data_IF_151946468226
#
_entry.id   IF_151946468226
#
_cell.length_a   1.000
_cell.length_b   1.000
_cell.length_c   1.000
_cell.angle_alpha   90.00
_cell.angle_beta   90.00
_cell.angle_gamma   90.00
#
_symmetry.space_group_name_H-M   'P 1'
#
loop_
_entity.id
_entity.type
_entity.pdbx_description
1 polymer ?
#
# COMPACT_ATOMS: atom_id res chain seq x y z
N UNK A 1 33.91 -23.97 -8.83
CA UNK A 1 33.46 -22.64 -9.39
C UNK A 1 34.09 -21.54 -9.68
N UNK A 2 34.60 -21.09 -10.47
CA UNK A 2 35.42 -19.49 -10.74
C UNK A 2 34.41 -18.87 -9.82
N UNK A 3 35.14 -18.05 -8.98
CA UNK A 3 34.53 -16.74 -8.32
C UNK A 3 35.13 -15.47 -9.29
N UNK A 4 34.04 -15.29 -9.13
CA UNK A 4 33.82 -13.81 -10.43
C UNK A 4 33.59 -12.27 -9.42
N UNK A 5 34.30 -10.83 -9.98
CA UNK A 5 33.84 -10.04 -9.22
C UNK A 5 32.86 -9.09 -10.35
N UNK A 6 32.26 -8.36 -10.10
CA UNK A 6 31.25 -7.10 -10.65
C UNK A 6 31.14 -6.11 -10.16
N UNK A 7 31.71 -4.86 -10.33
CA UNK A 7 31.02 -3.55 -9.99
C UNK A 7 30.05 -2.72 -10.16
N UNK A 8 29.29 -2.16 -9.49
CA UNK A 8 28.05 -1.28 -10.02
C UNK A 8 28.39 -0.44 -9.32
N UNK A 9 28.35 0.92 -10.61
CA UNK A 9 28.62 2.32 -10.50
C UNK A 9 27.32 2.73 -9.99
N UNK A 10 26.52 3.60 -9.07
CA UNK A 10 25.57 4.32 -8.56
C UNK A 10 25.93 5.80 -8.51
N UNK A 11 24.81 6.45 -9.18
CA UNK A 11 25.54 8.00 -9.86
C UNK A 11 25.35 9.25 -9.27
N UNK A 12 25.01 8.55 -7.82
CA UNK A 12 24.89 9.50 -6.44
C UNK A 12 24.81 8.87 -5.38
N UNK A 13 25.74 9.49 -4.01
CA UNK A 13 25.14 9.02 -2.68
C UNK A 13 23.92 8.89 -2.29
N UNK A 14 23.03 9.46 -2.87
CA UNK A 14 21.76 9.64 -2.11
C UNK A 14 21.17 7.58 -2.77
N UNK A 15 21.50 7.65 -4.35
CA UNK A 15 21.19 6.31 -5.12
C UNK A 15 22.15 5.32 -3.72
N UNK A 16 23.11 5.52 -3.63
CA UNK A 16 24.10 4.55 -2.33
C UNK A 16 23.59 4.35 -1.46
N UNK A 17 22.70 5.41 -0.30
CA UNK A 17 21.87 5.27 0.55
C UNK A 17 21.21 4.33 0.37
N UNK A 18 20.05 5.05 -0.52
CA UNK A 18 18.76 4.26 -0.85
C UNK A 18 18.84 2.82 -0.57
N UNK A 19 19.82 2.05 -1.64
CA UNK A 19 20.03 1.21 -1.86
C UNK A 19 20.73 0.30 -0.58
N UNK A 20 21.50 1.10 0.17
CA UNK A 20 22.19 0.36 1.18
C UNK A 20 21.01 0.15 2.23
N UNK A 21 20.11 0.55 2.18
CA UNK A 21 18.93 0.98 3.58
C UNK A 21 19.49 0.94 4.96
N UNK A 22 18.84 1.23 5.61
CA UNK A 22 18.81 1.50 7.06
C UNK A 22 19.90 0.76 7.87
N UNK A 23 21.13 0.83 8.78
CA UNK A 23 22.09 -0.04 8.93
C UNK A 23 22.36 -1.28 8.20
N UNK A 24 23.02 -0.93 6.53
CA UNK A 24 22.94 -2.08 5.37
C UNK A 24 21.61 -3.09 5.69
N UNK A 25 20.48 -2.87 6.05
CA UNK A 25 19.46 -4.13 6.18
C UNK A 25 19.08 -4.76 4.70
N UNK A 26 19.36 -3.49 3.47
CA UNK A 26 18.81 -4.17 2.32
C UNK A 26 19.64 -4.98 1.46
N UNK A 27 21.42 -4.60 1.53
CA UNK A 27 22.36 -5.45 1.34
C UNK A 27 22.34 -6.64 2.01
N UNK A 28 22.44 -6.47 3.41
CA UNK A 28 22.01 -7.86 4.25
C UNK A 28 21.48 -9.27 3.84
N UNK A 29 20.18 -8.26 3.39
CA UNK A 29 18.74 -9.14 2.52
C UNK A 29 19.45 -9.88 1.50
N UNK A 30 20.02 -8.76 0.00
CA UNK A 30 20.18 -9.37 -1.17
C UNK A 30 21.39 -10.19 -1.19
N UNK A 31 22.39 -10.01 0.01
CA UNK A 31 22.98 -11.19 0.14
C UNK A 31 22.76 -12.58 0.58
N UNK A 32 22.28 -12.64 1.38
CA UNK A 32 21.45 -13.18 1.70
C UNK A 32 20.54 -14.57 1.10
N UNK A 33 19.26 -13.71 0.31
CA UNK A 33 18.47 -14.28 -0.84
C UNK A 33 19.30 -14.67 -2.11
N UNK A 34 20.81 -14.22 -2.38
CA UNK A 34 21.59 -14.38 -3.75
C UNK A 34 22.71 -15.58 -2.88
N UNK A 35 23.29 -15.04 -2.25
CA UNK A 35 24.34 -15.77 -1.62
C UNK A 35 25.89 -15.43 -1.97
N UNK A 36 25.66 -13.90 -3.03
CA UNK A 36 26.63 -13.22 -3.56
C UNK A 36 27.42 -12.65 -1.85
N UNK A 37 28.03 -11.75 -1.68
CA UNK A 37 28.67 -10.96 -1.08
C UNK A 37 28.75 -9.69 -1.90
N UNK A 38 28.21 -8.85 -0.55
CA UNK A 38 27.97 -7.47 -0.90
C UNK A 38 28.48 -6.74 -0.45
N UNK A 39 29.33 -5.40 -1.11
CA UNK A 39 30.05 -4.26 -0.11
C UNK A 39 29.80 -3.25 -1.08
N UNK A 40 29.17 -1.80 -0.39
CA UNK A 40 29.51 -0.70 -1.23
C UNK A 40 30.53 0.16 -0.71
N UNK A 41 30.92 0.81 -1.02
CA UNK A 41 32.67 1.80 -0.98
C UNK A 41 32.45 3.27 -1.41
N UNK A 42 31.48 4.33 -1.20
CA UNK A 42 31.36 5.60 -1.40
C UNK A 42 29.98 5.08 -2.38
N UNK A 43 30.07 5.15 -3.63
CA UNK A 43 29.15 4.96 -5.26
C UNK A 43 29.49 3.40 -5.69
N UNK A 44 30.11 2.87 -5.28
CA UNK A 44 31.22 2.04 -5.80
C UNK A 44 30.13 0.39 -5.44
N UNK A 45 29.11 0.27 -5.75
CA UNK A 45 28.81 -1.63 -5.19
C UNK A 45 29.20 -2.62 -5.40
N UNK A 46 30.23 -3.42 -4.71
CA UNK A 46 31.43 -4.65 -5.35
C UNK A 46 30.54 -5.73 -4.86
N UNK A 47 30.53 -6.53 -5.87
CA UNK A 47 29.56 -7.95 -5.89
C UNK A 47 30.40 -9.21 -6.11
N UNK A 48 30.72 -9.98 -5.25
CA UNK A 48 31.49 -11.23 -5.42
C UNK A 48 31.05 -12.26 -4.81
N UNK A 49 31.47 -13.62 -5.89
CA UNK A 49 30.56 -15.12 -5.76
C UNK A 49 31.02 -15.77 -6.85
N UNK A 50 29.91 -16.75 -7.13
CA UNK A 50 30.00 -17.43 -8.21
C UNK A 50 29.10 -16.44 -9.55
N UNK A 51 29.19 -16.98 -10.50
CA UNK A 51 28.62 -16.34 -12.01
C UNK A 51 27.45 -16.10 -11.91
N UNK A 52 26.77 -17.19 -11.63
CA UNK A 52 25.36 -17.42 -11.35
C UNK A 52 24.77 -16.38 -9.95
N UNK A 53 25.30 -16.20 -8.96
CA UNK A 53 24.93 -15.15 -7.73
C UNK A 53 25.48 -13.96 -8.36
N UNK A 54 26.32 -13.75 -9.08
CA UNK A 54 26.72 -12.34 -9.13
C UNK A 54 25.74 -11.69 -10.54
N UNK A 55 25.35 -12.47 -11.54
CA UNK A 55 23.98 -12.23 -12.03
C UNK A 55 23.06 -12.16 -11.73
N UNK A 56 22.62 -13.35 -10.43
CA UNK A 56 21.20 -12.80 -9.87
C UNK A 56 21.27 -11.56 -9.11
N UNK A 57 22.03 -11.15 -8.28
CA UNK A 57 22.39 -9.83 -7.73
C UNK A 57 22.06 -8.89 -8.30
N UNK A 58 23.08 -8.71 -9.79
CA UNK A 58 22.97 -7.72 -10.76
C UNK A 58 21.69 -7.38 -11.53
N UNK A 59 20.37 -8.55 -11.15
CA UNK A 59 19.54 -8.46 -12.57
C UNK A 59 18.32 -7.80 -10.87
N UNK A 60 18.89 -7.81 -9.69
CA UNK A 60 18.04 -7.32 -8.40
C UNK A 60 18.40 -5.86 -8.40
N UNK A 61 19.24 -5.38 -8.36
CA UNK A 61 19.66 -4.10 -8.05
C UNK A 61 19.11 -3.36 -8.89
N UNK A 62 19.50 -3.91 -10.19
CA UNK A 62 18.92 -3.10 -11.81
C UNK A 62 16.97 -3.17 -11.48
N UNK A 63 16.18 -4.13 -11.20
CA UNK A 63 15.02 -4.16 -11.01
C UNK A 63 14.32 -2.80 -9.85
N UNK A 64 15.20 -2.88 -8.93
CA UNK A 64 15.21 -1.55 -8.20
C UNK A 64 15.78 -0.47 -8.53
N UNK A 65 16.48 -0.14 -9.87
CA UNK A 65 16.59 0.84 -10.18
C UNK A 65 15.45 2.46 -9.80
N UNK A 66 14.66 2.22 -10.22
CA UNK A 66 13.72 2.89 -10.05
C UNK A 66 13.25 4.00 -8.40
N UNK A 67 13.73 3.16 -7.47
CA UNK A 67 13.74 3.83 -6.09
C UNK A 67 15.00 4.16 -5.93
N UNK A 68 16.21 3.36 -6.64
CA UNK A 68 17.69 4.20 -5.51
C UNK A 68 18.13 5.12 -6.88
N UNK A 69 17.58 5.44 -8.13
CA UNK A 69 18.00 6.07 -8.48
C UNK A 69 17.43 8.00 -8.68
N UNK A 70 16.25 7.52 -7.53
CA UNK A 70 15.27 9.30 -7.33
C UNK A 70 16.12 9.55 -6.40
N UNK A 71 16.76 8.48 -4.97
CA UNK A 71 17.07 8.37 -3.73
C UNK A 71 15.69 7.91 -2.92
N UNK A 72 14.94 7.52 -3.70
CA UNK A 72 13.80 6.84 -3.01
C UNK A 72 14.03 5.06 -2.00
N UNK A 73 13.82 5.83 -0.71
CA UNK A 73 14.01 4.18 0.60
C UNK A 73 13.38 3.19 -0.77
N UNK A 74 14.18 2.30 -0.63
CA UNK A 74 13.65 0.74 -0.76
C UNK A 74 13.39 0.19 0.28
N UNK A 75 11.89 -0.77 0.62
CA UNK A 75 11.36 -1.20 1.66
C UNK A 75 11.89 -2.72 1.36
N UNK A 76 11.75 -3.63 2.04
CA UNK A 76 11.46 -5.15 2.48
C UNK A 76 10.45 -5.57 1.06
N UNK A 77 9.47 -4.86 1.44
CA UNK A 77 8.56 -5.21 0.89
C UNK A 77 8.94 -4.99 -1.65
N UNK A 78 9.35 -4.06 -1.48
CA UNK A 78 10.30 -3.85 -2.83
C UNK A 78 11.08 -5.30 -3.03
N UNK A 79 12.02 -5.27 -2.32
CA UNK A 79 13.05 -6.17 -2.29
C UNK A 79 12.60 -7.60 -2.61
N UNK A 80 11.24 -8.31 -1.54
CA UNK A 80 10.47 -9.68 -1.85
C UNK A 80 9.90 -9.51 -3.13
N UNK A 81 9.51 -8.37 -3.58
CA UNK A 81 8.47 -8.57 -4.49
C UNK A 81 9.41 -8.82 -5.70
N UNK A 82 10.54 -8.08 -6.24
CA UNK A 82 11.65 -7.76 -6.85
C UNK A 82 12.31 -9.04 -7.16
N UNK A 83 12.73 -9.84 -6.30
CA UNK A 83 12.70 -11.81 -6.09
C UNK A 83 11.95 -12.36 -6.45
N UNK A 84 10.63 -12.02 -5.74
CA UNK A 84 9.35 -12.93 -6.27
C UNK A 84 9.06 -12.76 -8.33
N UNK A 85 9.64 -11.71 -8.61
CA UNK A 85 9.34 -11.13 -10.12
C UNK A 85 10.53 -12.13 -11.07
N UNK A 86 11.88 -11.89 -9.87
CA UNK A 86 13.24 -12.77 -10.84
C UNK A 86 12.76 -14.39 -10.91
N UNK A 87 12.22 -14.85 -9.80
CA UNK A 87 11.74 -16.29 -9.48
C UNK A 87 11.24 -17.17 -10.52
N UNK A 88 9.71 -15.94 -10.42
CA UNK A 88 8.87 -16.50 -11.56
C UNK A 88 8.91 -15.84 -12.98
N UNK A 89 10.25 -15.22 -13.22
CA UNK A 89 10.38 -14.99 -14.51
C UNK A 89 9.02 -13.48 -15.06
N UNK A 90 8.87 -13.11 -14.09
CA UNK A 90 7.96 -11.70 -14.39
C UNK A 90 8.53 -10.68 -14.34
N UNK A 91 9.74 -10.55 -14.87
CA UNK A 91 10.50 -8.79 -14.89
C UNK A 91 9.54 -8.07 -15.50
N UNK A 92 8.98 -8.12 -16.73
CA UNK A 92 8.01 -7.41 -17.51
C UNK A 92 6.83 -6.68 -16.26
N UNK A 93 6.24 -7.86 -15.83
CA UNK A 93 5.42 -7.62 -15.40
C UNK A 93 5.25 -6.19 -13.72
N UNK A 94 6.62 -6.72 -13.37
CA UNK A 94 7.46 -5.93 -12.17
C UNK A 94 7.82 -4.49 -12.94
N UNK A 95 7.94 -4.27 -14.40
CA UNK A 95 8.23 -2.74 -15.14
C UNK A 95 7.20 -2.10 -15.13
N UNK A 96 6.04 -2.96 -15.28
CA UNK A 96 4.09 -2.56 -15.73
C UNK A 96 3.97 -1.79 -13.95
N UNK A 97 4.09 -2.47 -13.04
CA UNK A 97 4.02 -2.30 -11.98
C UNK A 97 4.39 -1.28 -11.33
N UNK A 98 5.87 -1.30 -11.60
CA UNK A 98 6.38 0.28 -11.19
C UNK A 98 5.72 1.58 -11.96
N UNK A 99 5.59 1.17 -13.69
CA UNK A 99 4.76 2.13 -13.95
C UNK A 99 3.02 2.29 -14.56
N UNK A 100 2.54 1.61 -13.60
CA UNK A 100 1.07 2.05 -12.77
C UNK A 100 0.80 2.75 -11.82
N UNK A 101 0.83 4.16 -11.69
CA UNK A 101 0.55 4.94 -10.83
C UNK A 101 -1.24 5.14 -10.94
N UNK A 102 -1.58 4.52 -9.55
CA UNK A 102 -2.81 4.60 -9.17
C UNK A 102 -3.60 6.24 -8.94
N UNK A 103 -2.24 7.01 -7.79
CA UNK A 103 -2.69 8.46 -7.58
C UNK A 103 -1.52 9.46 -6.96
N UNK A 104 -1.81 10.44 -6.80
CA UNK A 104 -0.49 11.02 -6.17
C UNK A 104 -1.37 12.45 -4.71
N UNK A 105 -0.46 11.58 -4.18
CA UNK A 105 -0.53 12.29 -2.35
C UNK A 105 -0.97 13.98 -3.06
N UNK A 106 -1.45 14.71 -1.61
CA UNK A 106 -1.43 16.29 -1.45
C UNK A 106 0.18 16.72 -1.72
N UNK A 107 0.90 15.68 -1.22
CA UNK A 107 2.52 16.29 -0.91
C UNK A 107 3.10 16.10 -2.85
N UNK A 108 2.19 15.39 -3.66
CA UNK A 108 3.01 15.37 -4.81
C UNK A 108 3.41 13.59 -4.98
N UNK A 109 3.62 13.17 -3.97
CA UNK A 109 3.80 11.59 -3.66
C UNK A 109 3.47 10.73 -4.79
N UNK A 110 3.89 10.02 -5.33
CA UNK A 110 3.12 8.41 -6.08
C UNK A 110 2.73 7.66 -5.18
N UNK A 111 1.26 7.38 -5.47
CA UNK A 111 1.05 6.06 -4.92
C UNK A 111 0.61 5.24 -5.42
N UNK A 112 1.02 3.73 -5.56
CA UNK A 112 1.25 2.86 -6.79
C UNK A 112 0.74 1.31 -5.48
N UNK A 113 0.36 0.16 -6.47
CA UNK A 113 0.98 -1.11 -6.06
C UNK A 113 2.68 -1.62 -5.95
N UNK A 114 2.41 -1.74 -4.98
CA UNK A 114 4.18 -2.43 -4.53
C UNK A 114 4.49 -3.68 -4.63
N UNK A 115 2.91 -4.56 -4.78
CA UNK A 115 3.09 -6.15 -4.80
C UNK A 115 1.90 -6.45 -5.93
N UNK A 116 1.92 -7.34 -7.05
CA UNK A 116 1.68 -7.74 -7.60
C UNK A 116 -0.20 -8.70 -6.91
N UNK A 117 -0.25 -8.57 -5.97
CA UNK A 117 -1.48 -8.78 -5.28
C UNK A 117 -1.66 -7.97 -5.12
N UNK A 118 -1.25 -6.65 -4.80
CA UNK A 118 -1.78 -5.16 -4.85
C UNK A 118 -2.57 -4.66 -5.67
N UNK A 119 -1.64 -5.28 -6.74
CA UNK A 119 -2.28 -4.50 -8.55
C UNK A 119 -3.28 -5.71 -8.91
N UNK A 120 -3.47 -6.76 -8.54
CA UNK A 120 -4.70 -7.76 -8.43
C UNK A 120 -5.88 -7.01 -7.50
N UNK A 121 -5.70 -6.84 -6.76
CA UNK A 121 -6.51 -6.06 -5.85
C UNK A 121 -7.21 -4.57 -6.49
N UNK A 122 -6.53 -3.71 -6.59
CA UNK A 122 -6.91 -2.63 -7.57
C UNK A 122 -7.54 -3.00 -8.68
N UNK A 123 -7.31 -3.86 -9.97
CA UNK A 123 -8.00 -4.32 -10.79
C UNK A 123 -9.00 -4.91 -10.44
N UNK A 124 -9.28 -5.36 -9.34
CA UNK A 124 -10.73 -5.89 -9.21
C UNK A 124 -11.75 -5.08 -8.82
N UNK A 125 -11.23 -3.84 -7.85
CA UNK A 125 -12.50 -3.13 -7.23
C UNK A 125 -12.63 -1.91 -8.41
N UNK A 126 -11.76 -1.91 -9.52
CA UNK A 126 -12.28 -1.21 -10.97
C UNK A 126 -12.92 -1.93 -11.85
N UNK A 127 -12.69 -3.22 -11.79
CA UNK A 127 -13.87 -4.14 -12.67
C UNK A 127 -14.69 -4.28 -12.10
N UNK A 128 -15.38 -4.57 -11.14
CA UNK A 128 -16.16 -5.47 -10.13
C UNK A 128 -16.90 -4.24 -9.38
N UNK A 129 -18.08 -4.43 -9.35
CA UNK A 129 -19.38 -3.80 -8.46
C UNK A 129 -18.81 -4.42 -7.28
N UNK A 130 -18.62 -5.82 -6.74
CA UNK A 130 -18.30 -5.99 -5.84
C UNK A 130 -17.07 -6.88 -5.52
N UNK A 131 -16.27 -6.21 -4.51
CA UNK A 131 -14.81 -7.32 -4.11
C UNK A 131 -14.70 -7.29 -2.77
N UNK A 132 -14.40 -8.75 -2.73
CA UNK A 132 -13.91 -8.63 -1.61
C UNK A 132 -12.44 -9.23 -1.30
N UNK A 133 -11.38 -8.56 -0.15
CA UNK A 133 -10.42 -8.34 0.03
C UNK A 133 -9.78 -8.67 0.88
N UNK A 134 -9.32 -10.23 1.07
CA UNK A 134 -9.12 -10.66 2.64
C UNK A 134 -7.12 -10.50 1.98
N UNK A 135 -6.97 -10.64 4.13
CA UNK A 135 -5.45 -10.14 3.62
C UNK A 135 -5.00 -10.09 5.35
N UNK A 136 -3.81 -10.18 5.86
CA UNK A 136 -2.97 -9.88 7.12
C UNK A 136 -3.26 -8.25 7.32
N UNK A 137 -2.85 -7.25 8.40
CA UNK A 137 -2.57 -6.20 8.73
C UNK A 137 -1.19 -5.61 7.91
N UNK A 138 -1.66 -4.32 7.83
CA UNK A 138 -0.11 -3.60 7.01
C UNK A 138 -0.66 -3.87 5.73
N UNK A 139 -0.86 -5.07 4.42
CA UNK A 139 -0.50 -4.68 3.73
C UNK A 139 -1.66 -4.37 2.51
N UNK A 140 -2.02 -2.95 3.31
CA UNK A 140 -2.66 -1.83 2.58
C UNK A 140 -4.22 -2.24 1.71
N UNK A 141 -4.81 -2.89 2.31
CA UNK A 141 -6.34 -2.75 2.03
C UNK A 141 -7.15 -2.00 1.89
N UNK A 142 -7.42 -1.56 3.04
CA UNK A 142 -8.22 -0.17 3.32
C UNK A 142 -7.69 0.60 2.41
N UNK A 143 -6.10 1.43 2.59
CA UNK A 143 -5.97 1.83 1.71
C UNK A 143 -6.10 2.22 0.95
N UNK A 144 -5.79 0.84 0.08
CA UNK A 144 -5.77 1.16 -1.49
C UNK A 144 -7.47 1.44 -1.67
N UNK A 145 -8.46 0.70 -1.32
CA UNK A 145 -9.95 1.00 -1.73
C UNK A 145 -9.75 2.50 -1.29
N UNK A 146 -9.79 2.95 -0.22
CA UNK A 146 -10.10 4.48 0.08
C UNK A 146 -9.37 5.22 -0.84
N UNK A 147 -8.19 5.10 -1.23
CA UNK A 147 -7.70 5.62 -2.91
C UNK A 147 -8.54 5.53 -3.69
N UNK A 148 -8.95 4.70 -3.70
CA UNK A 148 -9.88 4.83 -5.41
C UNK A 148 -11.03 4.88 -5.33
N UNK A 149 -11.52 4.84 -4.01
CA UNK A 149 -13.56 5.55 -4.02
C UNK A 149 -12.73 7.20 -4.23
N UNK A 150 -11.57 7.82 -3.11
CA UNK A 150 -11.73 8.95 -3.09
C UNK A 150 -11.86 9.61 -4.18
N UNK A 151 -10.82 8.84 -5.52
CA UNK A 151 -10.17 9.51 -7.10
C UNK A 151 -11.71 9.73 -7.46
N UNK A 152 -12.54 7.87 -7.54
CA UNK A 152 -13.82 7.93 -8.22
C UNK A 152 -14.50 9.02 -7.85
N UNK A 153 -14.87 9.53 -6.16
CA UNK A 153 -15.48 9.99 -5.92
C UNK A 153 -15.25 12.04 -6.62
N UNK A 154 -13.84 12.06 -6.66
CA UNK A 154 -13.44 13.27 -7.29
C UNK A 154 -13.48 13.38 -8.66
N UNK A 155 -13.25 12.42 -9.37
CA UNK A 155 -13.78 12.18 -10.84
C UNK A 155 -15.25 12.17 -11.25
N UNK A 156 -15.82 12.72 -9.95
CA UNK A 156 -17.53 12.37 -10.98
C UNK A 156 -18.21 10.77 -11.02
N UNK A 157 -17.81 10.20 -10.59
CA UNK A 157 -18.05 9.11 -11.36
C UNK A 157 -19.25 8.27 -10.10
N UNK A 158 -18.65 8.89 -9.04
CA UNK A 158 -19.92 8.24 -7.62
C UNK A 158 -20.24 9.64 -7.04
N UNK A 159 -21.79 10.06 -6.65
CA UNK A 159 -22.12 10.70 -5.79
C UNK A 159 -21.69 10.70 -4.75
N UNK A 160 -21.61 9.87 -3.97
CA UNK A 160 -21.37 9.60 -2.40
C UNK A 160 -20.37 8.96 -2.31
N UNK A 161 -19.09 8.77 -1.50
CA UNK A 161 -18.41 7.72 -0.26
C UNK A 161 -18.88 7.21 0.90
N UNK A 162 -18.76 6.19 1.25
CA UNK A 162 -19.23 5.73 2.33
C UNK A 162 -18.18 4.62 2.82
N UNK A 163 -17.43 5.13 4.31
CA UNK A 163 -16.98 4.52 4.63
C UNK A 163 -17.25 3.88 6.00
N UNK A 164 -17.43 2.52 6.44
CA UNK A 164 -18.03 1.98 7.65
C UNK A 164 -17.08 1.16 7.81
N UNK A 165 -17.14 0.92 9.27
CA UNK A 165 -16.51 -0.23 10.40
C UNK A 165 -17.71 -0.54 10.92
N UNK A 166 -17.81 -2.30 11.45
CA UNK A 166 -18.89 -2.72 12.45
C UNK A 166 -17.56 -2.34 13.92
N UNK A 167 -18.41 -1.80 14.70
CA UNK A 167 -18.62 -2.00 16.30
C UNK A 167 -17.99 -2.82 16.61
N UNK A 168 -16.45 -3.13 17.09
CA UNK A 168 -15.64 -4.29 17.83
C UNK A 168 -15.71 -3.73 19.05
N UNK A 169 -16.44 -4.76 20.31
CA UNK A 169 -16.73 -4.18 21.42
C UNK A 169 -14.64 -4.61 21.62
N UNK A 170 -13.86 -3.90 21.56
CA UNK A 170 -12.82 -4.03 21.99
C UNK A 170 -12.07 -4.37 23.73
N UNK A 171 -13.05 -5.38 23.98
CA UNK A 171 -12.66 -5.67 25.56
C UNK A 171 -13.71 -5.10 26.55
N UNK A 172 -13.81 -3.54 26.17
CA UNK A 172 -14.47 -2.70 26.57
C UNK A 172 -15.80 -2.63 26.21
N UNK A 173 -16.83 -2.45 26.60
CA UNK A 173 -18.55 -2.15 26.38
C UNK A 173 -18.06 -0.47 26.13
N UNK A 174 -18.65 -0.19 24.68
CA UNK A 174 -18.55 0.86 24.15
C UNK A 174 -18.87 2.29 25.44
N UNK A 175 -19.82 2.09 26.56
CA UNK A 175 -20.07 2.51 26.83
C UNK A 175 -19.34 2.85 28.21
N UNK A 176 -17.98 2.65 28.23
CA UNK A 176 -16.74 2.86 29.15
C UNK A 176 -16.00 3.88 28.98
N UNK A 177 -15.98 4.76 27.51
CA UNK A 177 -15.08 5.64 26.94
C UNK A 177 -15.88 6.99 27.07
N UNK A 178 -15.37 7.65 28.17
CA UNK A 178 -15.74 9.37 28.36
C UNK A 178 -16.13 10.32 27.34
N UNK A 179 -17.17 10.48 26.95
CA UNK A 179 -18.01 11.39 26.36
C UNK A 179 -19.23 10.93 25.60
N UNK A 180 -19.66 12.05 24.58
CA UNK A 180 -20.53 11.32 23.99
C UNK A 180 -20.07 9.95 22.78
N UNK A 181 -21.11 9.40 22.37
CA UNK A 181 -21.20 8.32 21.41
C UNK A 181 -20.32 8.33 19.92
N UNK A 182 -19.96 9.64 19.70
CA UNK A 182 -19.53 9.92 18.27
C UNK A 182 -17.90 9.51 18.89
N UNK A 183 -17.62 11.05 20.12
CA UNK A 183 -16.27 10.72 20.56
C UNK A 183 -15.58 9.22 20.87
N UNK A 184 -16.53 8.47 21.38
CA UNK A 184 -16.33 6.84 21.64
C UNK A 184 -15.46 6.14 20.69
N UNK A 185 -16.71 7.03 19.25
CA UNK A 185 -16.61 5.75 18.24
C UNK A 185 -15.37 6.45 17.17
N UNK A 186 -14.82 7.58 17.35
CA UNK A 186 -13.78 8.10 16.82
C UNK A 186 -12.20 7.26 16.28
N UNK A 187 -11.46 7.27 17.52
CA UNK A 187 -10.65 6.16 17.97
C UNK A 187 -10.77 5.36 16.26
N UNK A 188 -11.94 4.44 16.27
CA UNK A 188 -12.10 3.05 15.85
C UNK A 188 -11.80 3.71 14.10
N UNK A 189 -12.65 5.02 13.82
CA UNK A 189 -12.89 5.38 12.65
C UNK A 189 -11.38 6.33 12.06
N UNK A 190 -10.28 6.21 12.88
CA UNK A 190 -9.07 7.32 12.72
C UNK A 190 -8.25 6.97 11.42
N UNK A 191 -8.50 5.59 11.32
CA UNK A 191 -7.44 5.12 10.24
C UNK A 191 -8.19 5.49 8.73
N UNK A 192 -9.38 5.42 8.71
CA UNK A 192 -10.08 5.79 7.02
C UNK A 192 -9.82 7.76 7.06
N UNK A 193 -9.31 8.01 8.17
CA UNK A 193 -9.62 9.38 7.94
C UNK A 193 -8.36 9.80 7.70
N UNK A 194 -7.53 9.21 8.20
CA UNK A 194 -5.80 9.58 7.74
C UNK A 194 -5.64 9.19 6.35
N UNK A 195 -6.46 8.07 5.78
CA UNK A 195 -6.29 7.69 4.28
C UNK A 195 -6.64 8.80 3.12
N UNK A 196 -8.19 8.97 3.72
CA UNK A 196 -8.81 10.06 3.44
C UNK A 196 -7.99 11.43 3.03
N UNK A 197 -7.12 11.67 4.04
CA UNK A 197 -6.37 13.31 4.24
C UNK A 197 -5.02 13.17 3.48
N UNK A 198 -4.85 12.32 2.96
CA UNK A 198 -3.70 11.66 1.85
C UNK A 198 -4.09 12.22 0.64
N UNK A 199 -5.02 12.29 0.08
CA UNK A 199 -5.55 12.59 -1.16
C UNK A 199 -6.53 13.91 -0.76
N UNK A 200 -7.16 14.32 -0.05
CA UNK A 200 -8.16 15.39 0.04
C UNK A 200 -7.62 16.21 1.42
N UNK A 201 -7.95 17.94 1.32
CA UNK A 201 -7.34 18.57 2.39
C UNK A 201 -8.24 18.43 3.38
N UNK A 202 -8.41 18.36 4.49
CA UNK A 202 -8.59 18.62 5.36
C UNK A 202 -10.23 19.20 6.23
N UNK A 203 -9.95 20.40 5.33
CA UNK A 203 -10.81 21.17 5.46
C UNK A 203 -12.35 20.85 4.15
N UNK A 204 -11.58 20.81 3.22
CA UNK A 204 -12.64 20.24 2.15
C UNK A 204 -13.61 18.93 2.26
N UNK A 205 -12.39 17.64 3.48
CA UNK A 205 -12.86 16.68 3.88
C UNK A 205 -13.72 16.91 4.87
N UNK A 206 -13.93 17.84 5.68
CA UNK A 206 -14.89 18.54 6.69
C UNK A 206 -16.17 19.10 5.82
N UNK A 207 -15.97 19.36 4.81
CA UNK A 207 -16.73 19.90 4.10
C UNK A 207 -17.84 19.18 3.12
N UNK A 208 -16.93 18.29 2.50
CA UNK A 208 -17.91 16.81 1.91
C UNK A 208 -18.59 16.30 2.62
N UNK A 209 -18.10 16.01 4.60
CA UNK A 209 -18.82 15.35 5.08
C UNK A 209 -19.97 16.01 5.94
N UNK A 210 -20.20 16.98 6.34
CA UNK A 210 -21.17 18.08 6.44
C UNK A 210 -22.10 18.31 5.42
N UNK A 211 -21.85 17.94 4.02
CA UNK A 211 -22.79 17.75 2.79
C UNK A 211 -23.19 16.73 2.29
N UNK A 212 -22.69 15.79 3.38
CA UNK A 212 -23.15 13.78 3.77
C UNK A 212 -22.59 13.80 2.16
N UNK A 213 -21.56 13.79 1.30
CA UNK A 213 -21.13 13.42 0.36
C UNK A 213 -19.91 12.38 0.44
N UNK A 214 -19.15 12.68 1.94
CA UNK A 214 -18.51 11.53 2.30
C UNK A 214 -19.21 11.40 4.13
N UNK A 215 -19.47 9.98 3.76
CA UNK A 215 -20.08 9.13 4.83
C UNK A 215 -19.05 8.54 5.79
N UNK A 216 -18.73 8.91 7.20
CA UNK A 216 -17.94 8.12 8.32
C UNK A 216 -17.81 7.45 9.21
N UNK A 217 -18.99 6.20 9.26
CA UNK A 217 -19.85 5.70 10.24
C UNK A 217 -19.78 4.13 10.58
N UNK A 218 -20.01 4.10 11.95
CA UNK A 218 -20.48 2.52 11.97
C UNK A 218 -21.46 1.24 11.43
N UNK A 219 -20.93 0.65 11.11
CA UNK A 219 -22.29 -0.32 10.02
C UNK A 219 -23.42 -0.36 10.18
N UNK A 220 -24.11 -0.05 11.33
CA UNK A 220 -25.54 -0.27 12.40
C UNK A 220 -26.01 0.64 11.24
N UNK A 221 -25.68 2.08 10.97
CA UNK A 221 -26.54 3.13 10.30
C UNK A 221 -26.51 3.44 8.98
N UNK A 222 -26.36 1.77 8.42
CA UNK A 222 -26.40 1.61 6.49
C UNK A 222 -27.74 0.64 6.74
N UNK A 223 -28.56 0.30 8.08
CA UNK A 223 -29.88 -0.04 8.33
C UNK A 223 -31.14 0.51 7.37
N UNK A 224 -31.66 -0.54 6.32
CA UNK A 224 -32.43 0.28 5.87
C UNK A 224 -32.17 1.75 4.74
N UNK A 225 -30.87 1.43 4.33
CA UNK A 225 -30.69 2.67 3.45
C UNK A 225 -30.67 1.92 1.88
N UNK A 226 -30.96 2.78 1.08
CA UNK A 226 -30.98 2.52 -0.35
C UNK A 226 -29.38 3.28 -0.97
N UNK A 227 -28.55 2.46 -0.75
CA UNK A 227 -27.03 3.31 -1.30
C UNK A 227 -27.02 3.09 -3.02
N UNK A 228 -27.70 4.44 -3.38
CA UNK A 228 -27.66 4.37 -4.87
C UNK A 228 -26.72 5.34 -5.10
N UNK A 229 -26.17 5.16 -6.41
CA UNK A 229 -24.79 5.97 -6.79
C UNK A 229 -23.86 6.63 -5.79
N UNK A 230 -22.89 5.37 -4.80
CA UNK A 230 -22.40 5.61 -3.87
C UNK A 230 -21.14 4.58 -4.30
N UNK A 231 -20.28 4.86 -3.55
CA UNK A 231 -18.95 3.90 -3.28
C UNK A 231 -19.24 3.27 -2.22
N UNK A 232 -19.39 2.24 -1.78
CA UNK A 232 -19.11 1.86 -0.35
C UNK A 232 -18.05 0.86 0.15
N UNK A 233 -17.54 1.07 1.65
CA UNK A 233 -15.90 0.48 1.63
C UNK A 233 -16.80 0.42 3.04
N UNK A 234 -16.83 -1.46 3.50
CA UNK A 234 -16.92 -1.89 4.35
C UNK A 234 -15.38 -2.19 5.17
N UNK A 235 -14.83 -1.83 5.99
CA UNK A 235 -13.55 -2.19 6.36
C UNK A 235 -14.00 -2.79 7.82
N UNK A 236 -12.82 -3.92 8.06
CA UNK A 236 -12.53 -5.25 9.34
C UNK A 236 -13.73 -5.47 9.27
N UNK A 237 -14.58 -6.03 7.85
CA UNK A 237 -15.28 -7.19 7.67
C UNK A 237 -15.65 -8.07 8.07
N UNK A 238 -14.07 -9.07 8.92
CA UNK A 238 -14.32 -9.88 9.06
C UNK A 238 -15.15 -10.18 10.70
N UNK A 239 -15.50 -9.08 11.58
CA UNK A 239 -16.09 -8.62 12.81
C UNK A 239 -17.10 -8.73 12.52
N UNK A 240 -17.59 -8.89 11.25
CA UNK A 240 -19.35 -8.92 10.86
C UNK A 240 -20.07 -9.94 10.84
N UNK A 241 -21.36 -10.19 11.43
CA UNK A 241 -21.97 -11.33 11.20
C UNK A 241 -22.52 -11.32 9.90
N UNK A 242 -22.88 -12.67 9.64
CA UNK A 242 -23.55 -13.12 8.20
C UNK A 242 -24.90 -11.99 7.93
N UNK A 243 -26.02 -11.97 9.23
CA UNK A 243 -26.58 -11.16 9.12
C UNK A 243 -26.08 -9.67 8.59
N UNK A 244 -25.20 -8.92 9.24
CA UNK A 244 -25.02 -7.88 9.21
C UNK A 244 -24.23 -7.49 7.45
N UNK A 245 -23.66 -9.09 6.94
CA UNK A 245 -22.99 -8.53 5.62
C UNK A 245 -24.36 -8.97 4.73
N UNK A 246 -25.22 -9.56 4.89
CA UNK A 246 -26.46 -9.20 4.16
C UNK A 246 -27.10 -8.54 4.26
N UNK A 247 -27.51 -7.40 5.03
CA UNK A 247 -27.91 -5.83 5.36
C UNK A 247 -27.29 -5.18 4.24
N UNK A 248 -25.90 -4.80 4.19
CA UNK A 248 -25.75 -3.58 3.56
C UNK A 248 -25.42 -3.97 1.83
#
# INVERSE_FOLDING_TARGET
MSEVSKTIELPSPESAIALVGDQEENLKTLSRQTGAHLVLRGQELLISGTEKQVERVSSLVRSLKIYWLEGKRITGVDIQTAIHALDTKRQDELQDLHQDVLAHTRRGEVIRAKTFRQRQYIKAVLTHDLTFCVGPAGTGKTFLAVVIAAQALLNNQYERLILTRPAVEAGEKLGFLPGDLQQKINPYLRPLYDALHELIDTEKTANLMERGIIEVAPLAYMRGRTLNNAFVIIDEAQNTTPAQMKMV
#
